data_IF_237430322465
#
_entry.id   IF_237430322465
#
_cell.length_a   1.000
_cell.length_b   1.000
_cell.length_c   1.000
_cell.angle_alpha   90.00
_cell.angle_beta   90.00
_cell.angle_gamma   90.00
#
_symmetry.space_group_name_H-M   'P 1'
#
loop_
_entity.id
_entity.type
_entity.pdbx_description
1 polymer ?
#
# COMPACT_ATOMS: atom_id res chain seq x y z
N UNK A 1 -19.00 -24.69 1.40
CA UNK A 1 -18.52 -23.51 0.23
C UNK A 1 -18.22 -22.46 0.48
N UNK A 2 -19.26 -21.35 1.15
CA UNK A 2 -19.06 -19.87 2.14
C UNK A 2 -18.22 -19.94 2.78
N UNK A 3 -17.50 -20.65 3.70
CA UNK A 3 -16.32 -20.71 4.28
C UNK A 3 -15.40 -20.15 4.51
N UNK A 4 -14.76 -21.05 2.98
CA UNK A 4 -13.49 -20.95 2.08
C UNK A 4 -13.29 -19.90 1.40
N UNK A 5 -14.58 -18.93 0.73
CA UNK A 5 -14.15 -17.50 0.32
C UNK A 5 -14.26 -16.59 1.05
N UNK A 6 -14.79 -16.29 2.28
CA UNK A 6 -15.09 -15.42 3.19
C UNK A 6 -12.93 -15.57 4.21
N UNK A 7 -12.73 -16.58 4.08
CA UNK A 7 -11.10 -16.51 4.47
C UNK A 7 -10.27 -16.26 3.31
N UNK A 8 -10.34 -16.53 2.25
CA UNK A 8 -9.63 -16.05 0.84
C UNK A 8 -9.76 -14.35 0.56
N UNK A 9 -10.97 -13.70 0.97
CA UNK A 9 -11.41 -12.62 1.01
C UNK A 9 -10.67 -12.16 1.56
N UNK A 10 -10.15 -12.30 3.38
CA UNK A 10 -9.78 -11.72 4.52
C UNK A 10 -8.39 -11.82 4.21
N UNK A 11 -7.84 -12.70 3.61
CA UNK A 11 -6.29 -12.83 3.34
C UNK A 11 -5.91 -11.86 2.25
N UNK A 12 -6.96 -12.09 1.29
CA UNK A 12 -6.58 -10.79 0.40
C UNK A 12 -6.70 -9.64 0.91
N UNK A 13 -7.36 -9.06 1.84
CA UNK A 13 -7.43 -7.88 2.31
C UNK A 13 -5.93 -7.69 2.77
N UNK A 14 -5.89 -8.50 3.92
CA UNK A 14 -4.47 -8.44 4.72
C UNK A 14 -3.22 -8.19 4.02
N UNK A 15 -3.13 -8.92 2.71
CA UNK A 15 -2.01 -8.88 1.73
C UNK A 15 -2.21 -7.47 1.06
N UNK A 16 -3.20 -7.13 0.42
CA UNK A 16 -3.33 -5.91 -0.05
C UNK A 16 -2.89 -4.53 1.20
N UNK A 17 -3.66 -4.82 2.51
CA UNK A 17 -3.04 -3.99 3.28
C UNK A 17 -1.56 -3.41 3.65
N UNK A 18 -0.69 -5.12 3.65
CA UNK A 18 0.56 -4.80 3.85
C UNK A 18 1.45 -4.20 2.43
N UNK A 19 0.77 -4.19 1.28
CA UNK A 19 1.65 -3.85 0.14
C UNK A 19 1.38 -2.60 0.15
N UNK A 20 -0.03 -2.16 0.59
CA UNK A 20 -0.37 -0.24 0.67
C UNK A 20 0.54 0.23 1.31
N UNK A 21 0.55 -0.63 2.82
CA UNK A 21 1.51 0.34 3.55
C UNK A 21 2.97 0.75 3.71
N UNK A 22 3.66 -0.40 3.07
CA UNK A 22 4.50 -0.60 2.49
C UNK A 22 5.25 0.34 1.46
N UNK A 23 4.07 0.27 0.26
CA UNK A 23 4.80 0.81 -0.83
C UNK A 23 4.40 2.75 -0.27
N UNK A 24 3.55 3.27 0.85
CA UNK A 24 3.07 4.41 0.78
C UNK A 24 4.59 5.00 2.17
N UNK A 25 4.87 3.56 2.67
CA UNK A 25 6.15 3.92 3.56
C UNK A 25 7.18 4.30 3.10
N UNK A 26 7.66 3.87 1.84
CA UNK A 26 9.10 3.73 1.17
C UNK A 26 8.55 4.90 0.57
N UNK A 27 7.33 5.01 -0.03
CA UNK A 27 6.75 6.62 -0.71
C UNK A 27 7.10 7.79 0.13
N UNK A 28 6.57 7.83 1.42
CA UNK A 28 7.13 8.98 2.22
C UNK A 28 8.50 8.63 2.52
N UNK A 29 9.15 7.47 2.99
CA UNK A 29 11.17 7.63 2.90
C UNK A 29 11.16 8.30 2.21
N UNK A 30 11.50 8.23 0.51
CA UNK A 30 11.57 8.81 -0.12
C UNK A 30 11.28 10.42 -0.59
N UNK A 31 10.42 10.75 0.28
CA UNK A 31 10.66 12.16 0.02
C UNK A 31 10.80 12.88 1.76
N UNK A 32 11.70 12.07 2.87
CA UNK A 32 12.02 12.65 3.91
C UNK A 32 13.29 12.33 3.89
N UNK A 33 14.31 11.46 2.86
CA UNK A 33 15.76 10.69 3.19
C UNK A 33 16.47 11.81 2.42
N UNK A 34 17.59 12.42 2.25
CA UNK A 34 18.14 13.21 1.99
C UNK A 34 18.98 11.94 0.45
N UNK A 35 18.59 12.38 -0.07
CA UNK A 35 19.55 11.49 -1.27
C UNK A 35 20.30 11.87 -2.58
N UNK A 36 21.50 11.97 -2.24
CA UNK A 36 22.57 12.99 -3.03
C UNK A 36 24.01 13.04 -2.75
N UNK A 37 24.86 12.88 -3.38
CA UNK A 37 26.47 13.13 -3.38
C UNK A 37 26.35 13.52 -1.78
N UNK A 38 26.93 12.87 -0.57
CA UNK A 38 27.34 13.48 0.67
C UNK A 38 28.70 13.60 0.18
N UNK A 39 29.31 13.38 -0.58
CA UNK A 39 30.67 13.78 -0.57
C UNK A 39 31.22 14.65 -1.98
N UNK A 40 32.97 14.58 -2.07
CA UNK A 40 32.74 15.48 -2.86
C UNK A 40 32.88 15.62 -4.41
N UNK A 41 32.64 17.00 -5.07
CA UNK A 41 32.22 16.69 -6.78
C UNK A 41 33.65 16.44 -7.10
N UNK A 42 33.15 14.76 -7.45
CA UNK A 42 33.59 14.58 -8.81
C UNK A 42 33.81 15.15 -10.09
N UNK A 43 34.50 15.73 -10.44
CA UNK A 43 34.31 16.06 -12.35
C UNK A 43 34.39 14.59 -12.73
N UNK A 44 32.84 14.77 -13.20
CA UNK A 44 32.82 13.49 -14.24
C UNK A 44 32.01 14.62 -15.75
N UNK A 45 32.58 13.95 -16.87
CA UNK A 45 32.00 14.95 -18.17
C UNK A 45 30.49 13.94 -18.23
N UNK A 46 29.98 13.06 -17.27
CA UNK A 46 28.79 12.36 -17.80
C UNK A 46 27.58 12.96 -17.08
N UNK A 47 26.88 13.22 -17.56
CA UNK A 47 25.38 14.21 -17.47
C UNK A 47 25.39 13.72 -15.69
N UNK A 48 24.71 14.74 -15.07
CA UNK A 48 24.24 14.42 -13.81
C UNK A 48 22.81 13.66 -13.51
N UNK A 49 23.01 12.88 -12.59
CA UNK A 49 21.61 11.93 -12.55
C UNK A 49 21.00 12.94 -11.37
N UNK A 50 19.85 13.24 -12.32
CA UNK A 50 18.44 14.03 -11.37
C UNK A 50 17.63 13.56 -10.33
N UNK A 51 18.50 13.43 -9.40
CA UNK A 51 17.85 12.06 -8.24
C UNK A 51 16.51 12.91 -7.54
N UNK A 52 16.63 14.55 -7.42
CA UNK A 52 15.55 15.06 -6.99
C UNK A 52 13.58 14.64 -8.27
N UNK A 53 14.56 14.56 -8.98
CA UNK A 53 13.16 14.33 -10.02
C UNK A 53 13.04 12.50 -9.76
N UNK A 54 13.90 11.74 -10.09
CA UNK A 54 13.91 10.53 -9.90
C UNK A 54 13.01 10.22 -8.33
N UNK A 55 13.77 10.97 -7.63
CA UNK A 55 12.59 10.79 -5.81
C UNK A 55 11.43 10.94 -5.87
N UNK A 56 10.89 12.24 -6.97
CA UNK A 56 10.30 12.91 -6.62
C UNK A 56 8.67 11.99 -7.39
N UNK A 57 9.03 11.27 -8.60
CA UNK A 57 8.51 10.75 -9.66
C UNK A 57 7.90 8.97 -8.92
N UNK A 58 9.30 8.39 -8.23
CA UNK A 58 8.87 6.98 -7.77
C UNK A 58 7.88 7.35 -6.17
N UNK A 59 8.27 8.53 -5.53
CA UNK A 59 7.10 9.16 -4.35
C UNK A 59 5.83 8.78 -4.97
N UNK A 60 5.48 9.65 -5.86
CA UNK A 60 4.28 9.93 -6.33
C UNK A 60 3.81 8.56 -6.71
N UNK A 61 4.51 7.80 -7.37
CA UNK A 61 3.72 6.41 -8.04
C UNK A 61 3.66 5.19 -6.55
N UNK A 62 4.72 5.28 -5.84
CA UNK A 62 4.55 4.60 -4.56
C UNK A 62 3.65 4.36 -3.89
N UNK A 63 3.44 6.38 -3.92
CA UNK A 63 2.16 7.02 -2.82
C UNK A 63 1.04 6.56 -3.02
N UNK A 64 0.70 6.88 -4.75
CA UNK A 64 -0.57 6.67 -5.62
C UNK A 64 -1.12 5.18 -5.22
N UNK A 65 0.17 4.35 -6.22
CA UNK A 65 -0.55 2.58 -5.43
C UNK A 65 -0.70 2.33 -4.27
N UNK A 66 0.02 2.71 -3.15
CA UNK A 66 0.07 2.37 -1.61
C UNK A 66 -1.48 2.98 -1.29
N UNK A 67 -2.32 3.78 -1.40
CA UNK A 67 -2.99 4.50 -1.64
C UNK A 67 -4.21 3.60 -1.98
N UNK A 68 -4.14 3.42 -2.76
CA UNK A 68 -4.93 2.57 -4.14
C UNK A 68 -5.19 1.19 -3.16
N UNK A 69 -3.99 0.78 -2.75
CA UNK A 69 -3.99 -0.76 -2.14
C UNK A 69 -4.87 -0.82 -0.99
N UNK A 70 -4.18 0.12 -0.29
CA UNK A 70 -5.37 0.72 0.96
C UNK A 70 -6.41 0.65 0.62
N UNK A 71 -6.89 1.69 0.60
CA UNK A 71 -8.91 1.66 0.01
C UNK A 71 -8.99 0.41 -0.55
N UNK A 72 -8.67 -0.26 -1.35
CA UNK A 72 -8.96 -1.92 -1.85
C UNK A 72 -9.10 -3.02 -0.68
N UNK A 73 -8.20 -2.26 0.21
CA UNK A 73 -7.94 -3.47 1.50
C UNK A 73 -9.10 -3.36 2.36
N UNK A 74 -9.53 -1.61 2.68
CA UNK A 74 -10.56 -1.16 3.60
C UNK A 74 -12.03 -1.62 3.03
N UNK A 75 -12.16 -1.93 2.20
CA UNK A 75 -13.75 -2.16 1.16
C UNK A 75 -13.40 -3.79 0.91
N UNK A 76 -12.15 -4.67 1.19
CA UNK A 76 -12.67 -6.06 1.12
C UNK A 76 -12.69 -6.71 3.08
N UNK A 77 -12.02 -5.30 3.64
CA UNK A 77 -12.34 -5.79 4.90
C UNK A 77 -13.64 -5.26 5.27
N UNK A 78 -14.12 -4.57 4.82
CA UNK A 78 -15.44 -4.39 5.24
C UNK A 78 -16.43 -5.47 4.78
N UNK A 79 -16.52 -5.95 3.52
CA UNK A 79 -17.30 -7.18 2.86
C UNK A 79 -17.45 -7.94 3.92
N UNK A 80 -15.89 -8.52 4.10
CA UNK A 80 -15.17 -9.61 5.21
C UNK A 80 -16.28 -9.33 6.42
N UNK A 81 -16.22 -7.92 7.44
CA UNK A 81 -16.98 -7.78 8.18
C UNK A 81 -18.40 -8.03 8.29
N UNK A 82 -19.32 -7.11 7.38
CA UNK A 82 -20.63 -7.44 6.72
C UNK A 82 -21.32 -8.93 6.60
N UNK A 83 -20.42 -9.35 6.01
CA UNK A 83 -20.55 -11.33 5.76
C UNK A 83 -20.45 -11.65 6.90
N UNK A 84 -19.81 -11.47 7.64
CA UNK A 84 -19.01 -12.56 9.25
C UNK A 84 -20.75 -11.81 10.33
N UNK A 85 -21.11 -10.07 9.97
CA UNK A 85 -22.22 -9.76 10.85
C UNK A 85 -23.51 -10.49 10.11
N UNK A 86 -23.85 -10.75 9.17
CA UNK A 86 -25.07 -11.21 8.60
C UNK A 86 -25.11 -12.79 9.11
N UNK A 87 -24.17 -13.35 8.92
CA UNK A 87 -23.82 -14.80 9.47
C UNK A 87 -24.03 -15.25 10.49
N UNK A 88 -24.08 -13.80 11.62
CA UNK A 88 -23.56 -14.09 13.40
C UNK A 88 -25.23 -13.51 14.14
N UNK A 89 -26.36 -13.25 12.57
CA UNK A 89 -28.28 -12.45 13.55
C UNK A 89 -28.37 -14.46 13.75
N UNK A 90 -28.75 -13.94 14.54
CA UNK A 90 -29.81 -14.92 15.56
C UNK A 90 -30.90 -14.66 14.96
N UNK A 91 -31.53 -15.62 14.22
CA UNK A 91 -32.64 -15.87 13.84
C UNK A 91 -33.51 -16.08 14.66
N UNK A 92 -34.30 -14.76 14.71
CA UNK A 92 -35.87 -14.73 15.86
C UNK A 92 -36.52 -15.75 15.19
N UNK A 93 -36.45 -16.89 16.21
CA UNK A 93 -37.45 -17.63 15.66
C UNK A 93 -38.87 -16.76 16.11
N UNK A 94 -39.76 -16.37 15.08
CA UNK A 94 -41.40 -16.61 15.37
C UNK A 94 -42.32 -17.03 15.97
#
# INVERSE_FOLDING_TARGET
MAITTTLRLGRLAVVATIVGAVAYGVAVLLVWTPFGPTGSVRYSTEPPVDWLTIRRTAAAVLGTFGLAALATALVLALVVLVRWAVARRPTRAS
#
